data_IF_969774708880
#
_entry.id   IF_969774708880
#
_cell.length_a   1.000
_cell.length_b   1.000
_cell.length_c   1.000
_cell.angle_alpha   90.00
_cell.angle_beta   90.00
_cell.angle_gamma   90.00
#
_symmetry.space_group_name_H-M   'P 1'
#
loop_
_entity.id
_entity.type
_entity.pdbx_description
1 polymer ?
#
# COMPACT_ATOMS: atom_id res chain seq x y z
N UNK A 1 1.42 28.94 14.25
CA UNK A 1 0.59 28.32 14.76
C UNK A 1 -1.17 28.76 13.50
N UNK A 2 -1.51 29.52 12.99
CA UNK A 2 -2.38 29.67 12.12
C UNK A 2 -1.92 28.68 10.64
N UNK A 3 -0.69 28.83 10.85
CA UNK A 3 -0.79 28.13 8.99
C UNK A 3 -0.49 26.30 9.44
N UNK A 4 -0.76 25.63 10.42
CA UNK A 4 -0.86 24.32 10.94
C UNK A 4 -2.37 24.17 10.97
N UNK A 5 -2.84 25.17 11.19
CA UNK A 5 -4.65 25.01 11.22
C UNK A 5 -5.34 25.09 9.92
N UNK A 6 -4.36 25.94 8.88
CA UNK A 6 -4.61 26.13 7.26
C UNK A 6 -4.33 25.15 6.90
N UNK A 7 -3.43 24.39 6.86
CA UNK A 7 -2.68 23.51 6.15
C UNK A 7 -3.60 22.02 7.07
N UNK A 8 -4.26 21.79 7.71
CA UNK A 8 -4.62 21.18 8.55
C UNK A 8 -6.28 20.77 7.94
N UNK A 9 -6.84 22.18 8.11
CA UNK A 9 -8.34 22.22 7.25
C UNK A 9 -8.16 21.99 5.63
N UNK A 10 -7.14 22.58 4.60
CA UNK A 10 -6.87 21.92 3.47
C UNK A 10 -7.05 20.68 3.22
N UNK A 11 -5.93 19.71 4.28
CA UNK A 11 -5.67 18.49 4.27
C UNK A 11 -6.55 17.97 4.99
N UNK A 12 -7.39 18.18 5.36
CA UNK A 12 -8.35 17.48 5.74
C UNK A 12 -9.45 16.89 4.81
N UNK A 13 -9.74 17.69 3.71
CA UNK A 13 -10.24 17.64 3.02
C UNK A 13 -10.08 16.36 2.11
N UNK A 14 -8.50 16.28 2.14
CA UNK A 14 -7.54 15.01 1.05
C UNK A 14 -7.03 13.70 2.20
N UNK A 15 -7.68 13.94 3.44
CA UNK A 15 -7.53 13.19 3.99
C UNK A 15 -8.47 11.99 4.29
N UNK A 16 -9.86 12.89 3.56
CA UNK A 16 -11.22 11.80 4.04
C UNK A 16 -11.11 11.26 2.29
N UNK A 17 -9.91 11.67 1.57
CA UNK A 17 -10.32 10.36 0.16
C UNK A 17 -9.73 9.23 0.42
N UNK A 18 -10.81 8.34 0.34
CA UNK A 18 -10.61 6.73 0.10
C UNK A 18 -9.62 6.02 -0.56
N UNK A 19 -8.64 4.79 0.70
CA UNK A 19 -7.47 4.78 0.30
C UNK A 19 -7.63 3.41 -0.11
N UNK A 20 -6.47 3.02 -0.78
CA UNK A 20 -6.70 1.58 -1.54
C UNK A 20 -7.36 0.30 0.08
N UNK A 21 -6.81 0.34 1.00
CA UNK A 21 -7.37 -0.11 1.99
C UNK A 21 -8.72 0.18 1.96
N UNK A 22 -9.36 1.18 2.22
CA UNK A 22 -10.34 1.23 2.43
C UNK A 22 -11.70 0.35 1.19
N UNK A 23 -10.92 0.65 0.14
CA UNK A 23 -11.41 0.08 -0.93
C UNK A 23 -11.43 -1.95 -1.13
N UNK A 24 -10.48 -2.06 -0.78
CA UNK A 24 -9.96 -3.24 -0.38
C UNK A 24 -10.94 -4.20 0.83
N UNK A 25 -11.01 -3.12 1.75
CA UNK A 25 -12.46 -3.75 2.58
C UNK A 25 -13.79 -3.67 2.01
N UNK A 26 -14.54 -2.90 1.17
CA UNK A 26 -15.48 -2.60 0.78
C UNK A 26 -15.48 -3.81 -0.05
N UNK A 27 -14.46 -4.03 -1.21
CA UNK A 27 -14.74 -5.26 -2.06
C UNK A 27 -14.55 -6.08 -1.32
N UNK A 28 -14.27 -6.77 -0.38
CA UNK A 28 -14.67 -7.59 0.41
C UNK A 28 -15.84 -8.27 1.12
N UNK A 29 -16.15 -7.18 1.71
CA UNK A 29 -17.98 -6.73 2.41
C UNK A 29 -18.51 -7.35 0.91
N UNK A 30 -18.57 -7.02 0.20
CA UNK A 30 -19.69 -6.86 -1.18
C UNK A 30 -19.59 -8.36 -1.84
N UNK A 31 -18.17 -9.08 -1.87
CA UNK A 31 -18.07 -10.83 -2.23
C UNK A 31 -18.60 -11.64 -1.08
N UNK A 32 -18.44 -11.39 0.09
CA UNK A 32 -18.41 -11.83 1.13
C UNK A 32 -20.21 -12.19 1.41
N UNK A 33 -20.90 -11.16 1.04
CA UNK A 33 -22.37 -10.84 1.28
C UNK A 33 -22.81 -12.24 0.03
N UNK A 34 -22.23 -11.96 -1.06
CA UNK A 34 -22.78 -12.64 -2.14
C UNK A 34 -22.49 -14.42 -2.48
N UNK A 35 -21.57 -14.60 -1.39
CA UNK A 35 -21.14 -15.50 -1.56
C UNK A 35 -21.67 -16.47 -0.91
N UNK A 36 -21.81 -17.73 -1.01
CA UNK A 36 -22.41 -19.38 -0.12
C UNK A 36 -21.67 -19.31 1.37
N UNK A 37 -22.21 -19.36 1.94
CA UNK A 37 -21.88 -19.20 3.41
C UNK A 37 -20.40 -20.54 3.80
N UNK A 38 -20.36 -21.57 2.82
CA UNK A 38 -19.47 -22.71 2.90
C UNK A 38 -18.43 -22.18 2.35
N UNK A 39 -18.25 -20.73 1.25
CA UNK A 39 -17.13 -19.89 0.10
C UNK A 39 -16.49 -19.41 0.89
N UNK A 40 -16.89 -18.54 2.08
CA UNK A 40 -16.40 -17.53 2.33
C UNK A 40 -15.05 -17.34 3.17
N UNK A 41 -14.95 -18.85 3.64
CA UNK A 41 -13.56 -19.01 3.65
C UNK A 41 -12.20 -18.71 3.21
N UNK A 42 -12.93 -18.71 1.81
CA UNK A 42 -11.69 -19.27 0.71
C UNK A 42 -10.95 -17.58 0.49
N UNK A 43 -12.06 -16.55 0.57
CA UNK A 43 -10.63 -15.22 0.87
C UNK A 43 -10.12 -14.84 2.23
N UNK A 44 -9.10 -14.42 2.23
CA UNK A 44 -8.12 -14.17 3.56
C UNK A 44 -8.26 -12.86 3.31
N UNK A 45 -9.07 -11.92 4.33
CA UNK A 45 -8.69 -10.45 4.21
C UNK A 45 -7.30 -10.10 4.61
N UNK A 46 -6.55 -10.76 5.89
CA UNK A 46 -4.97 -10.42 6.33
C UNK A 46 -4.11 -10.79 5.15
N UNK A 47 -4.17 -12.02 4.01
CA UNK A 47 -3.58 -11.93 2.98
C UNK A 47 -4.19 -10.96 2.25
N UNK A 48 -5.15 -10.47 1.84
CA UNK A 48 -5.30 -9.55 0.79
C UNK A 48 -4.51 -8.10 1.32
N UNK A 49 -4.86 -7.84 2.89
CA UNK A 49 -4.07 -6.64 3.41
C UNK A 49 -2.30 -6.87 3.63
N UNK A 50 -2.26 -8.11 3.54
CA UNK A 50 -0.59 -8.30 3.34
C UNK A 50 0.43 -8.34 2.55
N UNK A 51 -1.05 -8.58 0.81
CA UNK A 51 -0.26 -8.00 -0.54
C UNK A 51 -0.34 -6.54 -1.01
N UNK A 52 -1.42 -5.63 0.14
CA UNK A 52 -1.42 -4.06 -0.48
C UNK A 52 -0.54 -4.10 0.30
N UNK A 53 0.17 -4.24 1.25
CA UNK A 53 1.13 -3.51 1.91
C UNK A 53 2.53 -3.83 1.40
N UNK A 54 2.28 -4.66 0.59
CA UNK A 54 3.76 -5.32 -0.20
C UNK A 54 3.67 -4.50 -1.39
N UNK A 55 2.57 -3.88 -1.62
CA UNK A 55 2.83 -3.22 -3.32
C UNK A 55 2.65 -1.36 -2.94
N UNK A 56 2.19 -1.54 -1.41
CA UNK A 56 3.00 0.08 -1.19
C UNK A 56 4.07 0.32 -0.95
N UNK A 57 5.13 -0.74 -0.61
CA UNK A 57 6.48 -0.36 -0.49
C UNK A 57 7.11 -0.06 -2.21
N UNK A 58 6.24 -0.31 -3.12
CA UNK A 58 6.90 0.28 -4.61
C UNK A 58 6.35 1.38 -4.45
N UNK A 59 6.98 2.33 -5.16
CA UNK A 59 6.67 4.01 -5.91
C UNK A 59 5.62 3.41 -6.95
N UNK A 60 5.86 2.69 -7.71
CA UNK A 60 5.07 2.83 -9.39
C UNK A 60 3.66 1.98 -8.76
N UNK A 61 3.56 2.11 -7.52
CA UNK A 61 1.87 1.54 -7.32
C UNK A 61 1.24 3.08 -6.83
N UNK A 62 2.01 3.73 -6.29
CA UNK A 62 1.26 5.53 -5.80
C UNK A 62 0.78 6.17 -7.69
N UNK A 63 0.80 5.91 -8.38
CA UNK A 63 0.55 6.25 -9.62
C UNK A 63 -1.10 5.31 -9.53
N UNK A 64 -1.18 4.38 -9.23
CA UNK A 64 -2.82 3.68 -9.47
C UNK A 64 -3.80 4.35 -9.03
N UNK A 65 -5.02 4.33 -9.38
CA UNK A 65 -5.98 4.57 -8.21
C UNK A 65 -6.39 3.41 -7.48
N UNK A 66 -6.73 4.20 -6.32
CA UNK A 66 -6.69 3.13 -5.23
C UNK A 66 -7.71 2.13 -5.27
N UNK A 67 -9.01 2.70 -5.91
CA UNK A 67 -9.97 1.14 -6.86
C UNK A 67 -9.27 0.61 -7.44
N UNK A 68 -8.56 0.63 -8.83
CA UNK A 68 -7.87 -0.15 -9.05
C UNK A 68 -7.21 -1.43 -8.95
N UNK A 69 -6.38 -0.75 -7.91
CA UNK A 69 -5.47 -1.49 -7.38
C UNK A 69 -6.00 -2.08 -6.16
N UNK A 70 -6.77 -2.08 -5.83
CA UNK A 70 -7.42 -2.80 -4.54
C UNK A 70 -8.45 -3.98 -5.33
N UNK A 71 -9.06 -3.81 -6.27
CA UNK A 71 -9.45 -4.46 -7.75
C UNK A 71 -8.69 -5.44 -8.16
N UNK A 72 -7.53 -5.33 -8.19
CA UNK A 72 -6.58 -5.89 -8.65
C UNK A 72 -5.74 -6.99 -8.38
N UNK A 73 -5.69 -6.68 -6.42
CA UNK A 73 -5.48 -7.62 -6.06
C UNK A 73 -6.34 -9.00 -5.57
N UNK A 74 -7.45 -8.48 -5.56
CA UNK A 74 -9.02 -9.34 -5.19
C UNK A 74 -8.54 -9.88 -6.22
N UNK A 75 -8.74 -9.62 -7.57
CA UNK A 75 -8.71 -10.71 -8.93
C UNK A 75 -7.72 -11.47 -8.81
N UNK A 76 -6.24 -10.98 -8.15
CA UNK A 76 -5.43 -12.41 -8.61
C UNK A 76 -5.39 -13.01 -7.39
N UNK A 77 -6.33 -12.81 -6.63
CA UNK A 77 -6.11 -14.18 -5.61
C UNK A 77 -7.42 -14.76 -5.89
N UNK A 78 -8.48 -14.32 -5.86
CA UNK A 78 -9.47 -15.09 -6.96
C UNK A 78 -8.60 -15.94 -8.65
N UNK A 79 -8.27 -15.73 -8.90
CA UNK A 79 -7.59 -16.03 -10.35
C UNK A 79 -6.99 -17.18 -9.58
N UNK A 80 -6.07 -17.19 -8.67
CA UNK A 80 -5.53 -17.49 -7.81
C UNK A 80 -6.29 -19.64 -7.53
N UNK A 81 -7.07 -19.24 -6.76
CA UNK A 81 -8.09 -20.28 -6.22
C UNK A 81 -9.00 -21.04 -6.87
N UNK A 82 -9.03 -20.44 -8.62
CA UNK A 82 -9.65 -21.02 -9.83
C UNK A 82 -11.14 -20.95 -9.46
N UNK A 83 -11.62 -20.35 -8.79
CA UNK A 83 -13.45 -20.40 -8.54
C UNK A 83 -13.59 -19.44 -9.09
N UNK A 84 -14.92 -19.79 -10.49
CA UNK A 84 -15.43 -19.20 -11.28
C UNK A 84 -16.76 -18.37 -10.88
N UNK A 85 -17.22 -18.58 -9.59
CA UNK A 85 -18.06 -18.34 -8.93
C UNK A 85 -17.57 -16.65 -8.63
N UNK A 86 -16.12 -16.77 -7.98
CA UNK A 86 -16.00 -15.17 -7.54
C UNK A 86 -15.97 -14.43 -8.33
N UNK A 87 -14.73 -15.23 -9.73
CA UNK A 87 -14.97 -14.22 -10.74
C UNK A 87 -15.93 -13.54 -11.50
N UNK A 88 -17.41 -14.01 -11.48
CA UNK A 88 -18.09 -13.20 -12.00
C UNK A 88 -18.63 -11.76 -10.56
N UNK A 89 -18.69 -12.22 -9.33
CA UNK A 89 -18.06 -11.22 -8.61
C UNK A 89 -17.23 -9.72 -8.74
N UNK A 90 -16.03 -10.63 -9.70
CA UNK A 90 -15.04 -9.58 -9.66
C UNK A 90 -15.42 -8.57 -10.73
N UNK A 91 -16.30 -9.22 -11.62
CA UNK A 91 -16.75 -8.28 -12.85
C UNK A 91 -17.81 -7.64 -12.68
N UNK A 92 -18.73 -7.97 -11.50
CA UNK A 92 -19.46 -6.94 -10.96
C UNK A 92 -19.24 -5.22 -10.02
N UNK A 93 -18.06 -5.77 -9.49
CA UNK A 93 -17.19 -5.26 -9.12
C UNK A 93 -16.59 -4.04 -10.12
N UNK A 94 -16.09 -4.56 -11.09
CA UNK A 94 -15.47 -3.69 -11.97
C UNK A 94 -16.31 -3.04 -12.73
N UNK A 95 -17.89 -3.46 -13.16
CA UNK A 95 -18.77 -2.55 -13.64
C UNK A 95 -19.12 -1.46 -12.89
N UNK A 96 -19.21 -1.68 -11.19
CA UNK A 96 -19.38 -1.01 -10.32
C UNK A 96 -18.59 0.08 -10.22
N UNK A 97 -17.88 -0.32 -10.02
CA UNK A 97 -16.46 0.78 -9.75
C UNK A 97 -16.11 1.38 -11.08
N UNK A 98 -16.60 1.28 -11.97
CA UNK A 98 -15.91 2.06 -13.70
C UNK A 98 -14.94 1.75 -13.86
N UNK A 99 -14.21 1.18 -13.53
CA UNK A 99 -12.81 0.98 -14.07
C UNK A 99 -12.75 -0.34 -15.36
N UNK A 100 -11.68 0.72 -15.86
CA UNK A 100 -11.37 0.29 -17.31
C UNK A 100 -10.84 -1.21 -17.23
N UNK A 101 -10.99 -2.40 -18.00
CA UNK A 101 -10.44 -3.67 -17.96
C UNK A 101 -8.96 -3.74 -18.64
N UNK A 102 -8.73 -2.85 -19.29
CA UNK A 102 -7.37 -3.00 -19.55
C UNK A 102 -6.29 -2.31 -18.60
N UNK A 103 -6.74 -1.07 -18.19
CA UNK A 103 -5.93 -0.50 -16.75
C UNK A 103 -5.68 -1.87 -15.42
N UNK A 104 -7.02 -2.83 -15.16
CA UNK A 104 -7.16 -3.46 -14.29
C UNK A 104 -6.19 -4.36 -14.50
N UNK A 105 -5.81 -5.34 -15.97
CA UNK A 105 -5.13 -6.27 -16.72
C UNK A 105 -3.56 -5.37 -15.99
N UNK A 106 -3.36 -4.52 -16.68
CA UNK A 106 -2.00 -3.51 -16.34
C UNK A 106 -1.44 -3.73 -14.80
N UNK A 107 -2.55 -3.32 -14.01
CA UNK A 107 -2.18 -3.13 -12.85
C UNK A 107 -1.92 -4.68 -12.09
N UNK A 108 -2.98 -5.52 -12.18
CA UNK A 108 -2.70 -7.25 -12.28
C UNK A 108 -1.60 -7.89 -12.41
N UNK A 109 -1.14 -7.40 -13.72
CA UNK A 109 0.79 -7.89 -14.24
C UNK A 109 1.68 -7.37 -13.26
N UNK A 110 1.47 -5.86 -12.68
CA UNK A 110 2.43 -4.90 -11.94
C UNK A 110 2.07 -5.97 -10.71
N UNK A 111 1.32 -5.94 -10.02
CA UNK A 111 1.18 -6.45 -8.72
C UNK A 111 1.50 -7.95 -8.70
N UNK A 112 1.25 -8.96 -9.31
CA UNK A 112 1.55 -9.95 -9.58
C UNK A 112 3.34 -10.42 -10.04
N UNK A 113 3.70 -9.34 -11.01
CA UNK A 113 5.64 -9.92 -10.45
C UNK A 113 6.25 -9.06 -9.44
N UNK A 114 5.56 -7.93 -8.48
CA UNK A 114 5.52 -7.82 -7.21
C UNK A 114 5.53 -8.54 -6.16
N UNK A 115 4.42 -9.31 -6.06
CA UNK A 115 4.28 -10.44 -5.06
C UNK A 115 5.47 -11.95 -5.52
N UNK A 116 5.18 -11.84 -6.31
CA UNK A 116 6.29 -12.65 -7.15
C UNK A 116 7.87 -12.61 -6.80
N UNK A 117 7.98 -11.45 -6.89
CA UNK A 117 9.32 -11.07 -6.62
C UNK A 117 9.37 -11.26 -4.58
N UNK A 118 8.49 -10.74 -4.10
CA UNK A 118 8.58 -9.93 -2.60
C UNK A 118 8.31 -12.01 -1.79
N UNK A 119 8.00 -13.07 -2.55
CA UNK A 119 7.59 -14.34 -2.33
C UNK A 119 9.44 -14.88 -2.14
N UNK A 120 9.69 -14.50 -3.47
CA UNK A 120 11.20 -15.32 -3.87
C UNK A 120 12.44 -14.92 -3.11
N UNK A 121 12.26 -13.95 -1.83
CA UNK A 121 13.28 -13.74 -1.10
C UNK A 121 14.43 -12.89 -2.04
N UNK A 122 13.97 -12.51 -3.35
CA UNK A 122 14.89 -11.64 -3.93
C UNK A 122 14.97 -9.84 -3.78
N UNK A 123 13.48 -9.83 -2.60
CA UNK A 123 13.38 -8.47 -2.11
C UNK A 123 14.49 -9.30 -0.94
N UNK A 124 15.72 -8.67 -0.88
CA UNK A 124 16.98 -8.65 0.47
C UNK A 124 16.03 -7.86 0.99
N UNK A 125 15.83 -8.11 2.50
CA UNK A 125 15.62 -6.93 3.43
C UNK A 125 16.32 -6.22 3.36
N UNK A 126 16.06 -4.69 3.30
CA UNK A 126 17.10 -3.17 3.06
C UNK A 126 17.97 -3.78 3.79
N UNK A 127 19.07 -4.47 3.18
CA UNK A 127 20.56 -4.39 4.32
C UNK A 127 21.24 -3.30 4.72
N UNK A 128 20.96 -2.83 5.79
CA UNK A 128 21.16 -1.56 6.57
C UNK A 128 22.44 -1.44 5.98
N UNK A 129 23.51 -2.05 5.34
CA UNK A 129 24.70 -1.62 5.04
C UNK A 129 24.68 -1.30 3.69
N UNK A 130 23.66 -1.86 2.61
CA UNK A 130 23.54 -0.67 1.43
C UNK A 130 23.02 0.50 1.74
N UNK A 131 21.84 1.24 2.73
CA UNK A 131 22.11 2.09 3.18
C UNK A 131 22.61 3.34 3.51
N UNK A 132 23.85 2.97 3.84
CA UNK A 132 25.55 3.52 3.66
C UNK A 132 25.07 4.42 2.81
N UNK A 133 25.28 5.98 3.06
CA UNK A 133 25.41 6.69 2.25
C UNK A 133 26.95 7.26 2.21
N UNK A 134 27.08 6.86 0.55
CA UNK A 134 28.57 7.54 0.21
C UNK A 134 28.62 9.07 0.87
N UNK A 135 29.05 9.44 1.80
CA UNK A 135 29.16 11.01 1.92
C UNK A 135 30.27 11.48 1.89
N UNK A 136 30.62 12.24 1.09
CA UNK A 136 32.16 12.51 0.51
C UNK A 136 32.81 13.19 2.39
N UNK A 137 34.17 12.94 2.55
CA UNK A 137 34.38 13.51 3.62
C UNK A 137 34.42 14.67 4.04
N UNK A 138 34.15 15.23 3.39
CA UNK A 138 33.83 17.05 3.61
C UNK A 138 32.37 16.84 4.00
N UNK A 139 31.77 16.37 3.33
CA UNK A 139 30.35 16.23 4.08
C UNK A 139 30.06 15.39 5.51
N UNK A 140 30.45 14.43 5.42
CA UNK A 140 31.28 13.53 7.01
C UNK A 140 31.42 14.19 7.95
N UNK A 141 32.45 15.48 8.04
CA UNK A 141 32.59 16.38 8.68
C UNK A 141 31.53 17.35 8.55
N UNK A 142 30.72 18.18 7.76
CA UNK A 142 29.68 18.63 8.49
C UNK A 142 28.76 17.83 9.04
N UNK A 143 28.32 17.03 9.02
CA UNK A 143 27.46 15.76 9.78
C UNK A 143 27.50 15.70 11.09
N UNK A 144 29.16 15.74 11.39
CA UNK A 144 30.18 15.34 13.01
C UNK A 144 29.43 16.88 13.55
N UNK A 145 30.01 18.61 12.91
CA UNK A 145 29.83 19.54 13.08
C UNK A 145 28.05 19.31 13.59
N UNK A 146 26.90 19.06 13.14
CA UNK A 146 25.62 19.20 13.39
C UNK A 146 25.55 18.14 14.06
N UNK A 147 25.79 16.92 14.61
CA UNK A 147 25.62 16.23 15.28
C UNK A 147 26.33 16.56 17.18
N UNK A 148 27.09 17.22 17.35
CA UNK A 148 27.73 17.54 18.11
C UNK A 148 26.22 19.02 18.54
N UNK A 149 26.37 19.41 17.52
CA UNK A 149 25.23 20.79 17.41
C UNK A 149 23.49 20.47 18.68
N UNK A 150 23.26 19.38 18.13
CA UNK A 150 21.94 18.82 18.07
C UNK A 150 22.33 17.91 19.30
N UNK A 151 23.26 17.43 19.88
CA UNK A 151 23.58 17.04 21.41
C UNK A 151 24.28 17.90 22.83
N UNK A 152 24.07 18.96 22.31
CA UNK A 152 24.66 20.26 22.84
C UNK A 152 23.29 20.86 22.76
N UNK A 153 21.98 20.56 22.08
CA UNK A 153 20.65 21.09 22.42
C UNK A 153 19.80 20.85 23.83
N UNK A 154 19.49 21.66 24.10
CA UNK A 154 18.48 20.76 25.77
C UNK A 154 17.76 20.13 24.72
N UNK A 155 17.55 19.05 25.18
CA UNK A 155 16.39 17.45 25.15
C UNK A 155 14.92 18.34 25.20
N UNK A 156 14.47 18.62 24.05
CA UNK A 156 13.06 18.74 24.36
C UNK A 156 12.13 17.69 24.94
N UNK A 157 11.81 17.76 26.28
CA UNK A 157 11.05 16.74 27.21
C UNK A 157 10.46 15.98 25.80
N UNK A 158 10.35 15.02 25.79
CA UNK A 158 9.80 13.55 24.64
C UNK A 158 8.45 14.06 25.41
N UNK A 159 7.10 14.53 24.54
CA UNK A 159 6.00 14.44 25.12
C UNK A 159 5.85 12.85 24.86
N UNK A 160 6.03 11.85 25.20
CA UNK A 160 5.61 10.81 24.82
C UNK A 160 3.51 11.04 25.51
N UNK A 161 2.91 10.64 24.82
CA UNK A 161 1.43 10.60 24.52
C UNK A 161 1.34 9.49 25.93
#
# INVERSE_FOLDING_TARGET
>A
MRMEKIVLEKVCWKVKATTAFQFLQLYYSLLQENLPFERRNGLNFERLEAQLKACHCRIIFSKAKPSVLALSIIALEIQAQMCGELTEGVECLQKHSKVNGRDLTFWQELVSKCLTEYSSNKCSKPNVQKLKWIVSGRTARQLKHSYYRITHLPTIPEMVP
#
